data_IF_636671792897
#
_entry.id   IF_636671792897
#
_cell.length_a   1.000
_cell.length_b   1.000
_cell.length_c   1.000
_cell.angle_alpha   90.00
_cell.angle_beta   90.00
_cell.angle_gamma   90.00
#
_symmetry.space_group_name_H-M   'P 1'
#
loop_
_entity.id
_entity.type
_entity.pdbx_description
1 polymer ?
#
# COMPACT_ATOMS: atom_id res chain seq x y z
N UNK A 1 -19.52 -4.71 11.91
CA UNK A 1 -19.50 -6.37 11.67
C UNK A 1 -19.03 -6.99 11.87
N UNK A 2 -19.70 -8.19 12.86
CA UNK A 2 -18.53 -8.91 14.22
C UNK A 2 -19.02 -10.56 14.00
N UNK A 3 -17.83 -11.23 14.08
CA UNK A 3 -18.11 -12.41 13.99
C UNK A 3 -16.90 -13.30 14.86
N UNK A 4 -17.12 -14.26 16.15
CA UNK A 4 -16.61 -14.95 16.03
C UNK A 4 -15.30 -15.77 15.83
N UNK A 5 -15.65 -16.24 14.13
CA UNK A 5 -15.50 -17.27 13.52
C UNK A 5 -15.79 -16.26 12.13
N UNK A 6 -15.77 -17.59 11.18
CA UNK A 6 -15.74 -16.61 9.80
C UNK A 6 -16.63 -15.70 9.10
N UNK A 7 -16.23 -14.78 8.45
CA UNK A 7 -17.51 -13.78 8.21
C UNK A 7 -17.12 -14.01 6.80
N UNK A 8 -18.27 -14.22 5.99
CA UNK A 8 -18.15 -14.13 4.32
C UNK A 8 -19.31 -13.47 4.14
N UNK A 9 -19.02 -12.12 3.37
CA UNK A 9 -19.79 -11.26 2.63
C UNK A 9 -19.72 -11.20 0.90
N UNK A 10 -20.69 -11.44 0.82
CA UNK A 10 -20.94 -12.24 -1.16
C UNK A 10 -21.61 -10.75 -1.87
N UNK A 11 -22.08 -9.83 -1.36
CA UNK A 11 -22.51 -8.70 -1.91
C UNK A 11 -23.53 -8.06 -0.87
N UNK A 12 -23.97 -7.02 -1.18
CA UNK A 12 -24.91 -5.87 -0.66
C UNK A 12 -23.96 -4.73 -0.28
N UNK A 13 -25.17 -3.76 0.35
CA UNK A 13 -24.72 -2.17 -0.40
C UNK A 13 -24.50 -1.77 1.83
N UNK A 14 -23.44 -1.65 2.62
CA UNK A 14 -23.24 -1.20 3.77
C UNK A 14 -22.36 0.03 3.72
N UNK A 15 -22.91 0.85 4.29
CA UNK A 15 -22.27 2.29 4.85
C UNK A 15 -22.04 1.89 6.16
N UNK A 16 -21.46 2.04 6.90
CA UNK A 16 -20.78 1.68 8.16
C UNK A 16 -19.75 2.90 8.96
N UNK A 17 -20.40 3.36 10.33
CA UNK A 17 -19.76 4.49 10.75
C UNK A 17 -19.63 3.71 12.17
N UNK A 18 -18.76 3.72 12.84
CA UNK A 18 -18.33 2.41 13.89
C UNK A 18 -17.15 3.36 14.96
N UNK A 19 -17.10 3.33 16.33
CA UNK A 19 -15.86 3.47 17.33
C UNK A 19 -14.85 2.56 17.36
N UNK A 20 -15.22 1.31 17.08
CA UNK A 20 -14.32 0.31 16.71
C UNK A 20 -13.95 -0.21 15.41
N UNK A 21 -13.35 -1.57 15.40
CA UNK A 21 -13.60 -2.12 13.69
C UNK A 21 -15.03 -1.94 12.96
N UNK A 22 -15.06 -1.77 11.76
CA UNK A 22 -16.29 -1.75 11.04
C UNK A 22 -16.45 -3.66 10.33
N UNK A 23 -15.73 -4.02 9.72
CA UNK A 23 -15.72 -5.38 9.95
C UNK A 23 -14.83 -5.93 10.69
N UNK A 24 -14.91 -6.95 11.54
CA UNK A 24 -13.85 -7.80 11.88
C UNK A 24 -14.44 -8.89 12.92
N UNK A 25 -13.56 -10.12 12.44
CA UNK A 25 -13.52 -11.85 12.81
C UNK A 25 -12.41 -12.19 13.72
N UNK A 26 -12.38 -12.81 14.68
CA UNK A 26 -11.35 -13.60 15.18
C UNK A 26 -10.91 -14.71 14.65
N UNK A 27 -11.24 -14.48 13.23
CA UNK A 27 -10.85 -15.69 11.96
C UNK A 27 -10.82 -15.41 10.72
N UNK A 28 -11.47 -15.85 10.12
CA UNK A 28 -11.36 -15.14 8.53
C UNK A 28 -12.58 -14.32 8.24
N UNK A 29 -12.32 -13.19 7.64
CA UNK A 29 -12.52 -12.58 6.31
C UNK A 29 -12.55 -13.24 4.98
N UNK A 30 -13.90 -13.13 4.19
CA UNK A 30 -13.98 -13.30 2.88
C UNK A 30 -15.25 -12.42 2.45
N UNK A 31 -14.33 -11.55 1.29
CA UNK A 31 -15.28 -10.73 0.60
C UNK A 31 -15.43 -11.32 -0.46
N UNK A 32 -16.05 -11.57 -1.51
CA UNK A 32 -16.55 -11.66 -2.84
C UNK A 32 -17.05 -10.74 -3.35
N UNK A 33 -17.87 -9.78 -3.03
CA UNK A 33 -18.55 -8.63 -3.44
C UNK A 33 -19.05 -7.51 -2.16
N UNK A 34 -19.50 -6.53 -3.42
CA UNK A 34 -20.51 -5.38 -2.23
C UNK A 34 -19.93 -3.93 -2.25
N UNK A 35 -20.74 -3.38 -1.84
CA UNK A 35 -19.98 -1.74 -2.01
C UNK A 35 -20.36 -1.29 -0.73
N UNK A 36 -19.39 -0.97 -0.02
CA UNK A 36 -18.84 -0.50 1.05
C UNK A 36 -18.34 0.71 1.31
N UNK A 37 -18.80 1.71 2.14
CA UNK A 37 -19.09 3.11 2.30
C UNK A 37 -18.01 2.66 3.67
N UNK A 38 -17.03 3.07 4.18
CA UNK A 38 -16.88 2.46 5.63
C UNK A 38 -15.71 4.21 6.32
N UNK A 39 -16.02 4.27 7.99
CA UNK A 39 -15.61 5.12 8.89
C UNK A 39 -15.71 4.58 10.51
N UNK A 40 -14.28 4.34 10.51
CA UNK A 40 -14.15 3.27 11.63
C UNK A 40 -12.98 4.36 12.67
N UNK A 41 -13.39 4.09 13.83
CA UNK A 41 -13.09 4.29 14.81
C UNK A 41 -11.12 3.60 14.84
N UNK A 42 -11.38 2.67 15.18
CA UNK A 42 -10.02 1.52 14.76
C UNK A 42 -10.19 1.26 13.50
N UNK A 43 -10.04 -0.08 13.08
CA UNK A 43 -9.59 -0.40 11.93
C UNK A 43 -10.61 -0.66 10.77
N UNK A 44 -10.27 -0.47 9.55
CA UNK A 44 -11.86 -0.76 8.40
C UNK A 44 -12.27 -1.79 8.25
N UNK A 45 -11.71 -2.93 8.15
CA UNK A 45 -11.71 -4.56 8.04
C UNK A 45 -10.27 -5.16 8.42
N UNK A 46 -10.74 -6.06 9.68
CA UNK A 46 -9.56 -7.27 10.80
C UNK A 46 -10.06 -8.03 10.56
N UNK A 47 -8.95 -8.90 10.38
CA UNK A 47 -9.10 -10.47 11.38
C UNK A 47 -8.30 -10.97 11.50
N UNK A 48 -8.67 -11.53 12.93
CA UNK A 48 -7.07 -12.71 13.28
C UNK A 48 -6.28 -12.99 12.77
N UNK A 49 -7.10 -14.17 11.87
CA UNK A 49 -5.71 -15.02 10.93
C UNK A 49 -5.66 -13.96 9.59
N UNK A 50 -6.97 -14.74 8.71
CA UNK A 50 -7.08 -14.43 7.29
C UNK A 50 -7.97 -13.27 7.00
N UNK A 51 -7.97 -12.66 6.03
CA UNK A 51 -8.35 -11.63 5.67
C UNK A 51 -7.97 -11.59 4.05
N UNK A 52 -9.80 -12.38 2.92
CA UNK A 52 -9.09 -12.07 1.11
C UNK A 52 -10.44 -11.14 0.91
N UNK A 53 -9.96 -10.70 0.14
CA UNK A 53 -10.71 -10.03 -1.07
C UNK A 53 -11.05 -10.09 -2.47
N UNK A 54 -12.12 -10.66 -3.10
CA UNK A 54 -11.94 -11.42 -3.96
C UNK A 54 -12.65 -9.96 -5.28
N UNK A 55 -13.34 -9.77 -4.92
CA UNK A 55 -14.07 -8.41 -5.61
C UNK A 55 -14.91 -7.47 -4.56
N UNK A 56 -15.44 -6.42 -5.27
CA UNK A 56 -16.01 -5.54 -4.37
C UNK A 56 -15.60 -3.91 -4.99
N UNK A 57 -16.53 -2.88 -4.48
CA UNK A 57 -15.82 -1.55 -4.17
C UNK A 57 -15.92 -1.50 -2.53
N UNK A 58 -14.60 -1.12 -2.32
CA UNK A 58 -14.70 -1.13 -0.86
C UNK A 58 -13.66 0.55 -0.86
N UNK A 59 -14.86 1.92 0.13
CA UNK A 59 -14.15 2.80 0.37
C UNK A 59 -14.14 3.04 1.89
N UNK A 60 -13.36 3.24 2.53
CA UNK A 60 -12.71 3.24 3.95
C UNK A 60 -12.56 4.50 4.06
N UNK A 61 -13.27 5.98 4.40
CA UNK A 61 -12.89 6.91 4.42
C UNK A 61 -11.90 7.63 5.58
N UNK A 62 -11.82 6.38 6.47
CA UNK A 62 -11.17 6.69 8.03
C UNK A 62 -11.44 5.56 8.51
N UNK A 63 -10.08 5.06 9.51
CA UNK A 63 -9.42 4.14 10.21
C UNK A 63 -8.34 4.38 10.96
N UNK A 64 -8.19 3.89 11.86
CA UNK A 64 -6.44 3.80 12.11
C UNK A 64 -5.70 3.33 11.41
N UNK A 65 -5.72 1.62 11.06
CA UNK A 65 -5.42 0.94 10.10
C UNK A 65 -6.66 0.86 8.90
N UNK A 66 -5.69 0.83 7.56
CA UNK A 66 -6.67 0.65 6.65
C UNK A 66 -7.31 -1.20 6.56
N UNK A 67 -6.74 -1.99 6.60
CA UNK A 67 -6.90 -3.47 6.61
C UNK A 67 -5.62 -4.17 7.10
N UNK A 68 -6.15 -4.98 8.14
CA UNK A 68 -5.49 -5.55 9.33
C UNK A 68 -5.52 -7.11 8.81
N UNK A 69 -4.97 -7.98 9.17
CA UNK A 69 -4.48 -9.85 9.27
C UNK A 69 -3.03 -10.31 9.40
N UNK A 70 -3.08 -11.70 9.78
CA UNK A 70 -1.94 -12.10 9.23
C UNK A 70 -1.28 -12.12 8.35
N UNK A 71 -2.51 -12.82 7.25
CA UNK A 71 -2.30 -13.18 6.04
C UNK A 71 -3.34 -12.25 5.18
N UNK A 72 -3.31 -11.26 4.54
CA UNK A 72 -3.64 -10.64 3.53
C UNK A 72 -3.79 -10.96 2.40
N UNK A 73 -5.01 -11.34 1.56
CA UNK A 73 -5.01 -11.40 -0.19
C UNK A 73 -6.08 -10.79 -0.75
N UNK A 74 -5.24 -10.06 -1.85
CA UNK A 74 -6.74 -9.06 -2.61
C UNK A 74 -6.23 -9.63 -3.85
N UNK A 75 -7.62 -10.25 -4.19
CA UNK A 75 -7.29 -10.67 -5.86
C UNK A 75 -8.11 -10.15 -6.57
N UNK A 76 -8.97 -9.27 -6.22
CA UNK A 76 -9.68 -8.02 -7.68
C UNK A 76 -10.55 -6.86 -6.73
N UNK A 77 -11.68 -6.59 -7.09
CA UNK A 77 -12.18 -5.13 -6.65
C UNK A 77 -11.28 -3.76 -6.54
N UNK A 78 -12.12 -2.93 -6.06
CA UNK A 78 -11.61 -1.44 -5.80
C UNK A 78 -11.72 -0.70 -4.72
N UNK A 79 -10.77 -0.77 -4.29
CA UNK A 79 -10.21 -0.37 -3.08
C UNK A 79 -9.47 0.62 -2.70
N UNK A 80 -10.35 2.00 -2.21
CA UNK A 80 -9.58 2.93 -1.58
C UNK A 80 -9.63 3.20 -0.01
N UNK A 81 -8.66 3.54 0.57
CA UNK A 81 -8.32 3.94 1.90
C UNK A 81 -7.67 4.86 2.48
N UNK A 82 -8.16 5.65 3.69
CA UNK A 82 -7.45 6.41 4.16
C UNK A 82 -7.39 5.88 5.84
N UNK A 83 -5.91 5.96 6.01
CA UNK A 83 -5.43 5.70 7.39
C UNK A 83 -4.81 6.24 8.53
N UNK A 84 -4.87 6.56 9.90
CA UNK A 84 -3.98 7.96 10.65
C UNK A 84 -2.75 6.63 10.84
N UNK A 85 -3.13 5.16 11.04
CA UNK A 85 -1.11 4.92 10.96
C UNK A 85 -1.65 3.80 9.49
N UNK A 86 -1.08 2.67 9.10
CA UNK A 86 -0.76 1.99 8.38
C UNK A 86 -2.11 1.42 7.33
N UNK A 87 -1.39 1.69 6.16
CA UNK A 87 -2.48 1.50 4.87
C UNK A 87 -3.40 -0.14 5.15
N UNK A 88 -2.25 -0.80 4.49
CA UNK A 88 -2.39 -2.22 4.95
C UNK A 88 -1.00 -2.93 5.82
N UNK A 89 -1.96 -3.53 7.15
CA UNK A 89 -0.99 -4.35 8.25
C UNK A 89 -1.57 -5.84 7.82
N UNK A 90 -0.08 -6.29 7.53
CA UNK A 90 0.05 -7.68 7.36
C UNK A 90 0.92 -7.71 8.52
N UNK A 91 0.68 -7.72 9.79
CA UNK A 91 1.77 -8.33 10.80
C UNK A 91 0.69 -8.63 12.15
N UNK A 92 -0.58 -8.80 11.88
CA UNK A 92 -1.55 -9.13 12.62
C UNK A 92 -1.52 -10.60 12.88
N UNK A 93 -1.79 -10.63 14.60
CA UNK A 93 -2.20 -11.97 15.78
C UNK A 93 -3.30 -11.41 16.72
N UNK A 94 -3.34 -12.94 17.70
CA UNK A 94 -4.88 -12.53 18.48
C UNK A 94 -4.55 -11.04 18.90
N UNK A 95 -5.53 -9.95 18.76
CA UNK A 95 -5.64 -8.89 19.58
C UNK A 95 -6.53 -9.27 21.13
N UNK A 96 -5.57 -9.96 21.97
CA UNK A 96 -6.32 -10.42 22.85
C UNK A 96 -6.38 -8.90 23.28
N UNK A 97 -7.85 -8.39 24.01
CA UNK A 97 -7.94 -7.10 24.67
C UNK A 97 -7.18 -6.59 26.07
N UNK A 98 -6.70 -5.73 26.15
CA UNK A 98 -5.42 -5.34 27.21
C UNK A 98 -6.04 -6.43 28.36
N UNK A 99 -5.64 -7.31 29.00
CA UNK A 99 -5.38 -8.19 30.20
C UNK A 99 -5.60 -7.59 31.06
N UNK A 100 -6.83 -7.05 31.97
CA UNK A 100 -6.88 -5.99 32.98
C UNK A 100 -6.88 -4.80 32.99
N UNK A 101 -6.61 -4.17 31.67
CA UNK A 101 -7.06 -3.25 31.50
C UNK A 101 -5.56 -2.11 31.08
N UNK A 102 -4.56 -2.68 30.99
CA UNK A 102 -3.43 -2.17 30.79
C UNK A 102 -3.42 -2.26 29.42
N UNK A 103 -3.18 -0.99 28.34
CA UNK A 103 -2.63 -1.24 26.83
C UNK A 103 -1.09 -1.78 26.73
N UNK A 104 -0.33 -2.24 25.97
CA UNK A 104 0.81 -3.05 25.85
C UNK A 104 1.22 -4.17 26.91
N UNK A 105 0.29 -4.96 27.13
CA UNK A 105 0.68 -6.04 27.98
C UNK A 105 0.20 -7.84 27.46
N UNK A 106 -0.03 -7.70 26.58
CA UNK A 106 -0.78 -8.80 26.09
C UNK A 106 0.87 -10.14 25.44
N UNK A 107 0.64 -11.14 25.85
CA UNK A 107 1.72 -11.95 25.64
C UNK A 107 1.62 -12.20 23.99
N UNK A 108 2.60 -11.40 23.54
CA UNK A 108 2.65 -11.83 22.49
C UNK A 108 3.18 -13.79 22.14
N UNK A 109 2.08 -14.17 21.73
CA UNK A 109 2.49 -15.68 20.98
C UNK A 109 2.80 -15.23 19.76
N UNK A 110 4.34 -15.19 19.76
CA UNK A 110 4.85 -14.74 18.59
C UNK A 110 4.58 -16.13 17.79
N UNK A 111 3.52 -15.99 16.16
CA UNK A 111 3.56 -16.53 15.12
C UNK A 111 5.08 -16.41 14.74
N UNK A 112 5.80 -17.54 14.24
CA UNK A 112 6.75 -17.38 13.99
C UNK A 112 7.45 -16.17 13.06
N UNK A 113 7.99 -15.65 13.51
CA UNK A 113 9.69 -14.65 12.58
C UNK A 113 9.47 -15.08 11.76
N UNK A 114 8.62 -13.82 11.09
CA UNK A 114 8.89 -13.74 9.58
C UNK A 114 7.21 -13.78 9.73
N UNK A 115 6.03 -13.91 10.10
CA UNK A 115 4.52 -13.89 10.07
C UNK A 115 4.57 -12.89 9.77
N UNK A 116 3.57 -12.58 8.47
CA UNK A 116 2.92 -11.51 7.43
C UNK A 116 3.08 -11.85 6.68
N UNK A 117 1.89 -11.67 5.69
CA UNK A 117 1.87 -11.93 4.43
C UNK A 117 0.96 -11.33 3.62
N UNK A 118 1.43 -10.50 2.75
CA UNK A 118 0.57 -9.35 1.96
C UNK A 118 0.38 -9.93 0.61
N UNK A 119 -0.39 -10.88 -0.32
CA UNK A 119 -0.43 -11.24 -1.36
C UNK A 119 -1.83 -10.05 -2.13
N UNK A 120 -1.30 -9.64 -3.15
CA UNK A 120 -2.18 -8.78 -4.17
C UNK A 120 -1.86 -9.60 -6.21
N UNK A 121 -2.93 -10.22 -6.35
CA UNK A 121 -3.26 -11.07 -7.33
C UNK A 121 -3.60 -10.24 -8.39
N UNK A 122 -4.46 -9.11 -7.89
CA UNK A 122 -5.77 -8.52 -9.09
C UNK A 122 -6.06 -7.29 -8.19
N UNK A 123 -6.72 -6.58 -9.04
CA UNK A 123 -7.48 -5.54 -8.41
C UNK A 123 -7.20 -4.00 -8.60
N UNK A 124 -7.98 -2.96 -8.00
CA UNK A 124 -6.75 -1.73 -7.71
C UNK A 124 -7.06 -0.98 -6.39
N UNK A 125 -6.28 -1.35 -5.78
CA UNK A 125 -6.15 -0.50 -4.13
C UNK A 125 -4.92 0.79 -4.24
N UNK A 126 -5.74 2.03 -3.71
CA UNK A 126 -5.17 3.35 -3.27
C UNK A 126 -5.40 3.51 -2.10
N UNK A 127 -4.24 3.79 -1.74
CA UNK A 127 -3.39 3.88 -0.07
C UNK A 127 -3.27 5.49 0.13
N UNK A 128 -3.75 5.78 0.98
CA UNK A 128 -3.54 7.16 1.58
C UNK A 128 -3.60 7.18 2.91
N UNK A 129 -1.91 6.59 3.32
CA UNK A 129 -1.52 6.35 4.81
C UNK A 129 -0.56 7.43 5.26
N UNK A 130 -1.13 7.61 6.61
CA UNK A 130 -0.34 8.56 7.87
C UNK A 130 1.09 7.40 8.54
N UNK A 131 0.54 6.45 8.50
CA UNK A 131 1.68 5.28 8.91
C UNK A 131 2.07 4.92 7.45
N UNK A 132 3.08 3.73 7.96
CA UNK A 132 3.46 2.88 6.21
C UNK A 132 2.52 2.56 5.37
N UNK A 133 2.51 2.41 4.19
CA UNK A 133 1.47 2.50 3.18
C UNK A 133 0.90 0.75 3.19
N UNK A 134 1.72 0.28 2.74
CA UNK A 134 2.38 -1.39 3.02
C UNK A 134 2.96 -2.12 3.37
N UNK A 135 2.49 -2.41 4.77
CA UNK A 135 3.15 -2.90 6.29
C UNK A 135 3.14 -4.51 5.85
N UNK A 136 4.18 -5.09 6.49
CA UNK A 136 4.05 -6.70 6.29
C UNK A 136 5.21 -6.82 7.40
N UNK A 137 4.81 -7.91 8.82
CA UNK A 137 6.17 -8.14 8.84
C UNK A 137 6.57 -9.85 8.99
N UNK A 138 6.02 -10.07 7.99
CA UNK A 138 6.76 -11.15 6.67
C UNK A 138 6.54 -10.58 4.96
N UNK A 139 6.36 -11.05 4.26
CA UNK A 139 6.61 -10.78 3.10
C UNK A 139 5.56 -9.99 2.36
N UNK A 140 5.60 -9.47 0.91
CA UNK A 140 4.73 -9.18 -0.07
C UNK A 140 4.77 -9.48 -1.39
N UNK A 141 3.85 -10.19 -1.65
CA UNK A 141 3.98 -10.60 -3.18
C UNK A 141 2.77 -9.84 -3.81
N UNK A 142 3.32 -9.46 -4.65
CA UNK A 142 2.70 -8.45 -6.19
C UNK A 142 2.12 -9.48 -7.48
N UNK A 143 1.11 -10.49 -7.84
CA UNK A 143 1.38 -10.94 -8.99
C UNK A 143 0.58 -10.44 -10.34
N UNK A 144 -0.33 -9.30 -9.67
CA UNK A 144 -0.96 -8.60 -11.13
C UNK A 144 -1.54 -7.10 -9.96
N UNK A 145 -2.54 -6.52 -10.82
CA UNK A 145 -3.36 -5.13 -10.13
C UNK A 145 -3.05 -3.73 -10.62
N UNK A 146 -3.38 -2.77 -9.99
CA UNK A 146 -2.81 -1.62 -9.60
C UNK A 146 -2.60 -1.48 -8.77
N UNK A 147 -1.68 -1.16 -7.92
CA UNK A 147 -1.17 -0.35 -6.27
C UNK A 147 -0.66 0.87 -6.17
N UNK A 148 -1.52 2.02 -5.60
CA UNK A 148 -1.36 3.51 -5.38
C UNK A 148 -1.43 3.82 -4.13
N UNK A 149 0.37 4.01 -3.88
CA UNK A 149 0.39 4.56 -2.33
C UNK A 149 0.67 5.62 -2.07
N UNK A 150 0.48 6.79 -1.75
CA UNK A 150 0.22 8.25 -1.69
C UNK A 150 0.75 8.24 0.12
N UNK A 151 1.82 8.97 0.46
CA UNK A 151 2.78 9.21 1.95
C UNK A 151 3.17 7.74 2.21
N UNK A 152 3.68 7.72 3.63
CA UNK A 152 3.70 8.76 4.32
C UNK A 152 4.17 10.20 4.14
N UNK A 153 3.76 11.23 4.86
CA UNK A 153 5.10 12.50 4.52
C UNK A 153 5.99 12.22 5.98
N UNK A 154 5.92 11.59 6.87
CA UNK A 154 6.89 11.25 8.26
C UNK A 154 7.40 10.26 8.19
N UNK A 155 9.12 10.93 8.48
CA UNK A 155 10.19 10.42 8.34
C UNK A 155 10.92 8.51 8.71
N UNK A 156 9.77 8.14 9.50
CA UNK A 156 10.05 7.37 10.49
C UNK A 156 8.74 6.04 9.46
N UNK A 157 8.47 6.53 9.21
CA UNK A 157 7.28 5.38 7.91
C UNK A 157 7.54 5.54 6.11
N UNK A 158 7.17 4.49 5.38
CA UNK A 158 7.37 4.49 3.92
C UNK A 158 6.40 4.04 3.40
N UNK A 159 6.29 4.07 2.01
CA UNK A 159 5.06 3.50 1.16
C UNK A 159 4.80 2.01 0.94
N UNK A 160 6.29 1.25 1.15
CA UNK A 160 6.67 0.09 2.22
C UNK A 160 7.46 -0.14 2.91
N UNK A 161 6.83 -0.72 4.18
CA UNK A 161 7.61 -1.41 5.25
C UNK A 161 7.52 -3.11 4.80
N UNK A 162 8.35 -4.20 5.27
CA UNK A 162 8.47 -5.46 4.77
C UNK A 162 9.92 -6.10 6.10
N UNK A 163 9.94 -6.96 6.60
CA UNK A 163 10.55 -7.70 7.00
C UNK A 163 11.24 -8.56 6.25
N UNK A 164 10.75 -9.39 5.58
CA UNK A 164 11.40 -10.40 4.33
C UNK A 164 11.98 -9.59 3.09
N UNK A 165 10.73 -10.32 2.40
CA UNK A 165 11.14 -9.68 0.77
C UNK A 165 9.28 -9.16 0.31
N UNK A 166 9.74 -8.05 -0.73
CA UNK A 166 8.81 -7.80 -1.42
C UNK A 166 9.04 -8.21 -2.91
N UNK A 167 8.18 -9.01 -3.51
CA UNK A 167 8.11 -9.96 -5.07
C UNK A 167 7.56 -8.91 -5.40
N UNK A 168 7.90 -8.51 -6.28
CA UNK A 168 7.05 -8.00 -7.58
C UNK A 168 7.20 -8.90 -9.20
N UNK A 169 6.06 -9.58 -9.10
CA UNK A 169 6.12 -10.86 -10.46
C UNK A 169 5.02 -10.44 -11.58
N UNK A 170 4.12 -9.39 -11.32
CA UNK A 170 3.11 -8.43 -12.50
C UNK A 170 2.07 -7.07 -12.12
N UNK A 171 1.62 -6.77 -12.77
CA UNK A 171 1.01 -5.18 -12.11
C UNK A 171 1.43 -4.32 -12.36
N UNK A 172 0.94 -3.09 -11.78
CA UNK A 172 1.81 -1.64 -11.70
C UNK A 172 1.48 -1.28 -10.24
N UNK A 173 2.73 -0.82 -9.91
CA UNK A 173 3.29 -0.36 -8.53
C UNK A 173 2.99 1.21 -8.42
N UNK A 174 2.81 2.29 -7.90
CA UNK A 174 3.35 3.47 -7.49
C UNK A 174 3.40 4.14 -6.26
N UNK A 175 4.36 4.03 -5.68
CA UNK A 175 4.39 4.46 -4.35
C UNK A 175 5.37 5.87 -4.60
N UNK A 176 4.64 7.33 -3.91
CA UNK A 176 5.00 8.09 -3.60
C UNK A 176 5.34 8.79 -2.04
N UNK A 177 6.29 8.85 -1.28
CA UNK A 177 6.19 9.05 -0.18
C UNK A 177 7.72 9.98 0.65
N UNK A 178 7.70 9.57 1.48
CA UNK A 178 8.83 10.23 2.51
C UNK A 178 10.02 8.94 2.17
N UNK A 179 11.27 10.01 2.32
CA UNK A 179 12.63 9.18 1.95
C UNK A 179 13.37 8.95 2.94
N UNK A 180 12.80 8.99 4.14
CA UNK A 180 13.54 8.67 5.73
C UNK A 180 13.38 6.74 5.89
N UNK A 181 12.47 6.04 5.68
CA UNK A 181 12.22 4.70 5.31
C UNK A 181 11.72 4.54 4.10
N UNK A 182 12.42 4.93 3.11
CA UNK A 182 12.23 4.80 1.72
C UNK A 182 12.72 3.15 1.11
N UNK A 183 11.76 2.50 0.98
CA UNK A 183 12.24 0.98 0.40
C UNK A 183 12.02 0.73 -0.88
N UNK A 184 12.87 0.06 -1.46
CA UNK A 184 12.52 -0.68 -2.69
C UNK A 184 11.95 -2.23 -2.89
N UNK A 185 11.53 -2.53 -3.94
CA UNK A 185 11.55 -3.77 -3.99
C UNK A 185 12.84 -5.25 -4.54
N UNK A 186 12.37 -6.20 -3.27
CA UNK A 186 13.55 -7.16 -3.48
C UNK A 186 14.41 -7.70 -5.07
N UNK A 187 15.46 -8.03 -4.44
CA UNK A 187 15.92 -8.49 -6.11
C UNK A 187 15.78 -9.52 -6.27
N UNK A 188 14.99 -11.00 -5.64
CA UNK A 188 14.11 -11.61 -6.35
C UNK A 188 12.91 -11.15 -7.07
N UNK A 189 12.67 -10.14 -6.86
CA UNK A 189 11.02 -9.70 -8.42
C UNK A 189 11.53 -10.02 -9.74
N UNK A 190 10.62 -10.79 -10.22
CA UNK A 190 11.11 -10.73 -11.68
C UNK A 190 10.68 -9.62 -12.43
N UNK A 191 9.59 -8.33 -12.32
CA UNK A 191 9.61 -7.30 -12.87
C UNK A 191 9.95 -6.35 -12.38
N UNK A 192 10.89 -5.13 -13.54
CA UNK A 192 11.63 -4.37 -13.60
C UNK A 192 11.14 -3.18 -13.01
N UNK A 193 11.65 -2.50 -11.74
CA UNK A 193 11.19 -1.13 -11.29
C UNK A 193 12.26 -0.17 -10.98
N UNK A 194 11.41 1.37 -10.87
CA UNK A 194 12.58 2.70 -10.39
C UNK A 194 12.67 2.49 -9.11
N UNK A 195 13.05 2.75 -8.65
CA UNK A 195 13.46 3.89 -7.31
C UNK A 195 14.15 4.96 -7.36
N UNK A 196 14.33 6.02 -6.50
CA UNK A 196 14.59 6.68 -6.02
C UNK A 196 13.96 7.83 -4.84
N UNK A 197 15.02 7.86 -3.79
CA UNK A 197 14.64 8.58 -2.59
C UNK A 197 14.91 10.43 -2.78
N UNK A 198 14.75 10.66 -4.32
CA UNK A 198 15.58 12.14 -4.51
C UNK A 198 14.56 12.73 -5.49
N UNK A 199 13.14 12.79 -5.32
CA UNK A 199 12.25 13.73 -6.23
C UNK A 199 12.20 15.06 -5.18
N UNK A 200 12.13 16.61 -5.75
CA UNK A 200 10.64 17.52 -5.31
C UNK A 200 9.70 17.06 -5.67
N UNK A 201 8.40 16.54 -4.80
CA UNK A 201 7.29 16.51 -5.49
C UNK A 201 6.40 17.35 -4.15
N UNK A 202 5.87 18.27 -4.29
CA UNK A 202 4.77 18.76 -3.88
C UNK A 202 3.47 17.95 -3.55
N UNK A 203 2.22 18.32 -2.99
CA UNK A 203 0.61 17.49 -2.92
C UNK A 203 0.45 18.35 -4.35
N UNK A 204 -0.71 17.58 -5.00
CA UNK A 204 -1.75 18.06 -5.82
C UNK A 204 -0.44 18.56 -7.22
N UNK A 205 0.90 17.83 -7.08
CA UNK A 205 1.72 18.07 -8.32
C UNK A 205 1.53 16.68 -8.79
N UNK A 206 1.80 17.15 -10.15
CA UNK A 206 2.17 15.89 -10.95
C UNK A 206 3.63 15.62 -11.73
N UNK A 207 3.95 13.97 -11.70
CA UNK A 207 4.74 13.33 -12.27
C UNK A 207 4.72 12.53 -13.74
N UNK A 208 5.46 12.78 -14.18
CA UNK A 208 5.30 11.96 -15.73
C UNK A 208 6.58 11.33 -16.07
N UNK A 209 6.53 10.15 -16.32
CA UNK A 209 8.00 8.89 -16.31
C UNK A 209 7.63 8.82 -18.07
N UNK A 210 9.17 9.06 -18.54
CA UNK A 210 8.94 8.76 -19.94
C UNK A 210 10.21 7.91 -20.20
N UNK A 211 10.21 6.95 -21.26
CA UNK A 211 11.18 5.79 -21.80
C UNK A 211 12.53 6.21 -22.20
N UNK A 212 13.42 5.63 -22.98
CA UNK A 212 14.48 6.27 -23.28
C UNK A 212 14.41 7.08 -24.89
N UNK A 213 13.00 6.23 -25.39
CA UNK A 213 12.34 6.64 -27.01
C UNK A 213 11.41 7.69 -27.12
N UNK A 214 11.18 8.70 -25.40
CA UNK A 214 10.11 9.67 -25.35
C UNK A 214 8.64 9.45 -25.05
N UNK A 215 8.72 7.97 -25.22
CA UNK A 215 7.36 7.37 -25.17
C UNK A 215 7.20 7.49 -23.50
N UNK A 216 5.82 8.10 -23.02
CA UNK A 216 5.29 8.18 -21.97
C UNK A 216 5.17 6.65 -20.98
N UNK A 217 5.30 6.28 -19.86
CA UNK A 217 4.85 5.20 -19.39
C UNK A 217 3.89 5.38 -18.15
N UNK A 218 3.85 6.73 -17.61
CA UNK A 218 3.38 6.91 -16.62
C UNK A 218 2.90 8.52 -16.48
N UNK A 219 1.96 9.28 -16.41
CA UNK A 219 1.41 10.72 -15.87
C UNK A 219 0.40 9.82 -14.48
N UNK A 220 0.81 10.64 -13.72
CA UNK A 220 0.26 10.74 -11.82
C UNK A 220 0.47 11.98 -11.06
N UNK A 221 -0.68 12.00 -10.52
CA UNK A 221 -0.72 13.04 -9.50
C UNK A 221 -0.86 12.73 -8.03
N UNK A 222 -0.06 12.89 -7.68
CA UNK A 222 0.47 12.52 -5.79
C UNK A 222 -0.79 13.40 -5.07
N UNK A 223 -1.24 12.82 -4.22
CA UNK A 223 -1.89 13.42 -2.42
C UNK A 223 -1.42 14.42 -1.79
N UNK A 224 -0.20 13.71 -1.67
CA UNK A 224 0.51 14.00 -0.39
C UNK A 224 1.96 14.79 -1.29
N UNK A 225 2.58 15.87 -0.44
CA UNK A 225 4.07 15.97 -0.86
C UNK A 225 4.99 14.33 -0.87
N UNK A 226 6.10 14.36 -1.91
CA UNK A 226 6.69 13.32 -1.54
C UNK A 226 8.39 13.22 -1.52
N UNK A 227 9.38 12.48 -1.19
CA UNK A 227 10.86 12.85 -1.71
C UNK A 227 11.55 11.41 -2.15
N UNK A 228 10.64 10.35 -2.00
CA UNK A 228 10.95 9.44 -2.71
C UNK A 228 9.68 8.53 -3.72
N UNK A 229 10.47 7.95 -4.70
CA UNK A 229 9.35 6.87 -5.64
C UNK A 229 9.63 5.57 -6.00
N UNK A 230 8.89 4.90 -5.96
CA UNK A 230 8.96 3.39 -6.40
C UNK A 230 7.89 2.99 -7.33
N UNK A 231 8.76 2.88 -8.44
CA UNK A 231 7.61 2.88 -9.92
C UNK A 231 8.14 1.34 -10.26
N UNK A 232 6.85 0.71 -10.44
CA UNK A 232 6.70 -0.70 -11.07
C UNK A 232 5.54 -0.94 -12.24
N UNK A 233 6.10 -1.43 -13.31
CA UNK A 233 5.38 -1.50 -14.44
C UNK A 233 5.76 -2.76 -15.53
N UNK A 234 4.66 -3.36 -16.04
CA UNK A 234 5.10 -4.46 -17.13
C UNK A 234 5.86 -3.87 -18.81
N UNK A 235 5.75 -2.66 -18.78
CA UNK A 235 6.35 -1.84 -19.76
C UNK A 235 8.03 -1.21 -19.54
N UNK A 236 8.73 -1.32 -18.26
CA UNK A 236 9.84 -1.03 -17.26
C UNK A 236 10.66 -2.36 -18.13
N UNK A 237 11.79 -2.08 -19.17
CA UNK A 237 12.56 -2.60 -19.29
C UNK A 237 14.02 -2.68 -18.19
N UNK A 238 14.25 -3.99 -18.09
CA UNK A 238 15.49 -3.94 -17.27
C UNK A 238 16.50 -3.15 -17.55
N UNK A 239 17.63 -2.68 -17.18
CA UNK A 239 18.77 -1.75 -17.56
C UNK A 239 18.81 -0.66 -18.39
N UNK A 240 16.93 -0.11 -19.12
CA UNK A 240 17.14 0.86 -19.54
C UNK A 240 16.62 2.18 -18.74
N UNK A 241 17.09 3.20 -18.90
CA UNK A 241 17.25 4.79 -18.49
C UNK A 241 15.80 5.50 -18.53
N UNK A 242 15.17 5.77 -17.76
CA UNK A 242 13.93 6.23 -17.64
C UNK A 242 13.47 7.68 -16.88
N UNK A 243 13.29 8.77 -17.33
CA UNK A 243 13.22 10.09 -16.93
C UNK A 243 12.41 10.53 -16.73
N UNK A 244 11.84 10.61 -14.77
CA UNK A 244 11.06 10.90 -14.14
C UNK A 244 10.86 12.42 -13.99
N UNK A 245 9.91 13.43 -14.44
CA UNK A 245 9.66 14.81 -14.81
C UNK A 245 8.65 15.06 -13.38
N UNK A 246 9.10 16.21 -12.37
CA UNK A 246 8.02 16.41 -11.31
C UNK A 246 7.76 17.77 -11.41
N UNK A 247 6.78 18.15 -10.65
CA UNK A 247 6.45 19.86 -10.56
C UNK A 247 5.23 20.27 -12.06
N UNK A 248 4.41 18.94 -12.42
CA UNK A 248 3.47 19.40 -13.85
C UNK A 248 2.44 19.66 -13.14
N UNK A 249 1.31 19.72 -13.76
CA UNK A 249 0.03 19.64 -13.41
C UNK A 249 -0.66 18.79 -14.55
N UNK A 250 -1.90 17.72 -14.04
CA UNK A 250 -2.81 17.59 -14.95
C UNK A 250 -4.23 18.09 -15.29
N UNK A 251 -4.55 17.92 -16.59
CA UNK A 251 -5.98 18.12 -16.53
C UNK A 251 -6.75 17.08 -16.80
N UNK A 252 -8.28 16.69 -16.47
CA UNK A 252 -9.11 15.90 -15.93
C UNK A 252 -9.33 15.29 -14.80
N UNK A 253 -10.34 14.48 -15.01
CA UNK A 253 -10.86 14.23 -13.65
C UNK A 253 -10.10 12.11 -13.26
N UNK A 254 -9.27 12.10 -12.14
CA UNK A 254 -9.11 10.39 -11.83
C UNK A 254 -9.22 9.99 -10.51
N UNK A 255 -9.71 8.97 -10.17
CA UNK A 255 -10.25 8.64 -8.62
C UNK A 255 -8.84 7.74 -8.18
N UNK A 256 -8.19 7.35 -9.32
CA UNK A 256 -6.66 6.65 -8.75
C UNK A 256 -5.68 7.76 -9.19
N UNK A 257 -5.43 8.74 -9.04
CA UNK A 257 -4.74 10.14 -10.06
C UNK A 257 -3.61 8.98 -10.56
N UNK A 258 -3.68 8.28 -11.87
CA UNK A 258 -3.28 8.07 -13.09
C UNK A 258 -3.90 8.71 -14.02
N UNK A 259 -3.59 9.50 -15.09
CA UNK A 259 -4.10 10.36 -16.15
C UNK A 259 -3.59 9.83 -17.21
N UNK A 260 -4.05 10.01 -18.75
CA UNK A 260 -3.38 9.73 -19.77
C UNK A 260 -2.73 10.78 -20.22
N UNK A 261 -1.37 10.43 -20.74
CA UNK A 261 -0.50 11.40 -20.99
C UNK A 261 -0.81 12.31 -21.87
N UNK A 262 -1.57 12.64 -22.60
CA UNK A 262 -2.13 13.61 -23.07
C UNK A 262 -2.35 14.78 -22.14
N UNK A 263 -2.80 14.99 -21.02
CA UNK A 263 -2.91 15.83 -19.72
C UNK A 263 -1.89 16.58 -18.55
N UNK A 264 -0.89 16.29 -19.22
CA UNK A 264 0.01 16.25 -18.24
C UNK A 264 0.75 17.86 -19.07
N UNK A 265 1.42 18.52 -18.43
CA UNK A 265 1.83 19.64 -18.81
C UNK A 265 3.05 20.59 -17.75
N UNK A 266 3.71 21.62 -18.26
CA UNK A 266 4.70 21.75 -17.20
C UNK A 266 6.10 20.84 -16.65
N UNK A 267 5.87 20.60 -15.37
CA UNK A 267 7.48 19.71 -15.05
C UNK A 267 8.37 20.80 -15.29
N UNK A 268 9.69 21.23 -14.19
CA UNK A 268 10.70 21.85 -13.83
C UNK A 268 11.79 20.98 -12.96
N UNK A 269 11.69 19.82 -12.59
CA UNK A 269 12.69 19.30 -11.94
C UNK A 269 12.57 17.90 -12.81
N UNK A 270 13.89 17.45 -13.11
CA UNK A 270 14.13 15.75 -13.87
C UNK A 270 14.85 14.79 -12.91
N UNK A 271 14.58 13.68 -13.09
CA UNK A 271 15.91 12.78 -12.68
C UNK A 271 15.67 11.47 -13.28
N UNK A 272 16.79 11.01 -13.63
CA UNK A 272 17.15 9.68 -14.22
C UNK A 272 17.39 8.83 -13.67
N UNK A 273 16.29 7.59 -13.56
CA UNK A 273 16.64 6.14 -12.79
C UNK A 273 16.75 4.74 -13.59
N UNK A 274 16.88 3.99 -13.79
CA UNK A 274 17.30 2.89 -14.71
C UNK A 274 16.50 2.59 -13.78
N UNK A 275 15.56 1.44 -14.96
CA UNK A 275 15.03 0.23 -14.39
C UNK A 275 16.35 -0.91 -14.04
N UNK A 276 15.52 -1.65 -12.39
CA UNK A 276 15.92 -2.81 -12.22
C UNK A 276 15.16 -3.63 -11.49
N UNK A 277 15.90 -4.93 -11.73
CA UNK A 277 15.46 -6.36 -10.76
C UNK A 277 16.02 -6.08 -9.23
N UNK A 278 17.19 -5.39 -9.42
CA UNK A 278 17.96 -5.23 -8.11
C UNK A 278 17.53 -4.38 -7.13
N UNK A 279 17.95 -4.93 -5.88
CA UNK A 279 17.30 -3.83 -4.53
C UNK A 279 18.31 -2.72 -4.74
N UNK A 280 17.36 -1.59 -4.72
CA UNK A 280 18.19 -0.30 -4.77
C UNK A 280 17.73 0.09 -3.49
N UNK A 281 18.98 1.26 -2.59
CA UNK A 281 18.44 1.22 -1.10
C UNK A 281 18.98 0.51 -0.34
N UNK A 282 19.77 0.87 0.61
CA UNK A 282 20.58 0.09 1.97
C UNK A 282 19.64 -0.22 2.45
N UNK A 283 19.66 -1.57 2.83
CA UNK A 283 19.24 -2.53 4.01
C UNK A 283 19.77 -1.87 5.22
N UNK A 284 19.16 -1.18 5.34
CA UNK A 284 19.56 -0.28 7.03
C UNK A 284 19.28 -1.15 7.56
N UNK A 285 19.29 -2.23 8.53
CA UNK A 285 19.28 -3.39 8.77
C UNK A 285 18.39 -2.79 10.24
N UNK A 286 17.10 -3.82 10.26
CA UNK A 286 16.04 -3.94 10.90
C UNK A 286 16.58 -3.27 12.35
N UNK A 287 15.87 -1.99 12.32
CA UNK A 287 15.30 -1.88 13.60
C UNK A 287 13.75 -2.57 13.85
N UNK A 288 14.06 -3.42 14.38
CA UNK A 288 12.39 -4.24 14.61
C UNK A 288 11.53 -3.44 14.33
N UNK A 289 10.33 -4.04 13.49
CA UNK A 289 8.98 -3.12 13.02
C UNK A 289 8.94 -2.36 14.67
N UNK A 290 8.58 -1.19 14.79
CA UNK A 290 7.94 -0.22 15.70
C UNK A 290 6.88 0.12 15.67
N UNK A 291 5.74 -0.70 14.56
CA UNK A 291 4.35 -0.27 14.74
C UNK A 291 4.30 -0.58 16.45
N UNK A 292 3.78 0.23 16.89
CA UNK A 292 2.60 -0.01 18.34
C UNK A 292 1.47 -1.35 17.53
N UNK A 293 1.15 -1.89 17.28
CA UNK A 293 0.57 -3.01 17.63
C UNK A 293 -0.09 -3.45 18.52
N UNK A 294 -1.54 -3.04 19.18
CA UNK A 294 -1.95 -2.79 20.06
C UNK A 294 -1.62 -4.44 21.50
#
# INVERSE_FOLDING_TARGET
MKATGSLAISGGTFILDTSDDSIHTNDTIQITGGDFTIASGDDGIHADNTLTIDDGTININQSYEGIEATEITLSGGVITLTSSDDGINAAGGNDASAVSGRPGENTFTSTAEGAGLLTINGGTLVVNASGDGLDSNGSIEMNDGTVIVNGPTDSMNGTLDYDSTFNINGGTLIGVGSSGMAMSPSSTSTQSFLFTSSIPLAADEAIQITGPDGEVILTFEASTTAQSLVFSSPELVNGSAYTITTGGTVSGDSATGIYEDTSFSGGSSTVEVSATTEASGGQMGGMPSGGFAK
#
